data_IF_255364158940
#
_entry.id   IF_255364158940
#
_cell.length_a   1.000
_cell.length_b   1.000
_cell.length_c   1.000
_cell.angle_alpha   90.00
_cell.angle_beta   90.00
_cell.angle_gamma   90.00
#
_symmetry.space_group_name_H-M   'P 1'
#
loop_
_entity.id
_entity.type
_entity.pdbx_description
1 polymer ?
#
# COMPACT_ATOMS: atom_id res chain seq x y z
N UNK A 1 8.34 46.32 9.21
CA UNK A 1 8.50 44.86 8.11
C UNK A 1 9.80 45.41 7.35
N UNK A 2 10.74 44.45 7.04
CA UNK A 2 12.34 44.73 7.14
C UNK A 2 12.50 45.10 5.05
N UNK A 3 13.02 46.06 4.77
CA UNK A 3 12.94 46.01 3.46
C UNK A 3 13.62 45.62 2.46
N UNK A 4 14.60 44.59 3.03
CA UNK A 4 15.45 43.20 2.70
C UNK A 4 14.72 42.40 1.91
N UNK A 5 13.12 41.95 2.03
CA UNK A 5 12.37 40.98 1.39
C UNK A 5 11.99 41.08 0.67
N UNK A 6 11.46 41.99 0.27
CA UNK A 6 10.77 42.59 -0.80
C UNK A 6 11.43 42.43 -2.20
N UNK A 7 12.83 42.71 -2.86
CA UNK A 7 13.18 41.90 -3.45
C UNK A 7 13.66 40.64 -3.89
N UNK A 8 13.40 39.86 -2.99
CA UNK A 8 14.09 38.30 -2.84
C UNK A 8 12.95 37.23 -4.01
N UNK A 9 13.74 36.48 -4.55
CA UNK A 9 12.34 35.80 -5.38
C UNK A 9 12.86 34.09 -4.88
N UNK A 10 11.82 33.17 -5.21
CA UNK A 10 11.86 32.01 -4.92
C UNK A 10 13.40 31.50 -5.14
N UNK A 11 13.91 31.76 -6.02
CA UNK A 11 15.24 31.36 -6.67
C UNK A 11 16.45 31.95 -6.22
N UNK A 12 16.62 32.96 -5.44
CA UNK A 12 17.31 33.77 -4.97
C UNK A 12 17.53 32.91 -3.13
N UNK A 13 15.93 32.50 -2.58
CA UNK A 13 16.17 32.02 -1.70
C UNK A 13 16.58 30.28 -1.45
N UNK A 14 17.14 29.87 -2.72
CA UNK A 14 17.28 28.33 -3.13
C UNK A 14 18.56 27.84 -2.81
N UNK A 15 19.60 29.16 -2.69
CA UNK A 15 20.94 28.87 -2.53
C UNK A 15 21.06 28.62 -0.78
N UNK A 16 20.65 29.59 0.24
CA UNK A 16 20.38 29.74 1.65
C UNK A 16 19.47 28.14 1.68
N UNK A 17 18.51 28.35 1.24
CA UNK A 17 17.73 26.54 1.73
C UNK A 17 18.40 26.09 1.34
N UNK A 18 19.11 25.38 0.53
CA UNK A 18 20.22 23.96 0.59
C UNK A 18 21.12 24.02 1.59
N UNK A 19 21.63 25.40 1.90
CA UNK A 19 22.53 25.57 2.62
C UNK A 19 22.17 24.90 4.18
N UNK A 20 21.44 25.90 4.63
CA UNK A 20 20.73 25.28 5.75
C UNK A 20 19.98 24.13 5.84
N UNK A 21 19.42 23.40 5.03
CA UNK A 21 19.28 22.12 5.05
C UNK A 21 20.17 20.90 4.70
N UNK A 22 21.50 21.28 4.33
CA UNK A 22 22.48 20.51 4.40
C UNK A 22 23.37 20.43 6.38
N UNK A 23 23.17 21.17 6.72
CA UNK A 23 23.18 21.59 8.30
C UNK A 23 22.29 20.87 8.63
N UNK A 24 20.74 20.53 8.38
CA UNK A 24 20.05 19.92 9.23
C UNK A 24 19.45 19.03 9.15
N UNK A 25 20.17 17.89 8.17
CA UNK A 25 19.76 16.38 7.85
C UNK A 25 18.62 16.41 6.56
N UNK A 26 18.94 17.47 5.43
CA UNK A 26 18.04 17.55 4.16
C UNK A 26 16.90 18.27 5.00
N UNK A 27 16.93 18.97 5.94
CA UNK A 27 15.25 19.50 5.90
C UNK A 27 15.55 21.13 6.64
N UNK A 28 15.18 21.90 5.69
CA UNK A 28 14.97 23.61 6.63
C UNK A 28 14.18 23.86 7.51
N UNK A 29 14.93 23.93 8.87
CA UNK A 29 14.03 24.25 10.55
C UNK A 29 12.83 25.06 9.95
N UNK A 30 12.04 24.82 10.73
CA UNK A 30 10.73 25.56 10.55
C UNK A 30 10.58 27.27 11.47
N UNK A 31 11.96 27.46 12.10
CA UNK A 31 12.37 28.57 12.88
C UNK A 31 13.44 29.51 12.41
N UNK A 32 13.74 28.68 11.42
CA UNK A 32 14.86 29.64 10.30
C UNK A 32 14.24 30.74 9.51
N UNK A 33 15.38 31.89 9.21
CA UNK A 33 14.85 32.84 8.71
C UNK A 33 14.90 32.77 7.42
N UNK A 34 15.15 31.47 6.94
CA UNK A 34 14.99 30.63 5.41
C UNK A 34 13.68 30.64 5.37
N UNK A 35 12.76 29.86 6.07
CA UNK A 35 11.50 29.70 6.16
C UNK A 35 10.71 30.75 6.52
N UNK A 36 11.13 31.24 7.23
CA UNK A 36 10.07 32.96 7.27
C UNK A 36 10.08 33.73 5.87
N UNK A 37 11.19 33.97 5.46
CA UNK A 37 11.80 34.64 4.30
C UNK A 37 11.16 33.56 3.20
N UNK A 38 10.53 32.27 3.02
CA UNK A 38 9.95 31.92 2.16
C UNK A 38 8.64 31.77 2.16
N UNK A 39 8.08 32.15 3.72
CA UNK A 39 6.57 32.41 3.92
C UNK A 39 5.59 33.50 3.04
N UNK A 40 6.94 34.57 3.10
CA UNK A 40 6.58 35.63 2.69
C UNK A 40 6.61 35.59 1.49
N UNK A 41 7.85 35.55 0.74
CA UNK A 41 7.73 35.57 -0.46
C UNK A 41 6.33 34.32 -1.44
N UNK A 42 6.10 32.90 -0.59
CA UNK A 42 4.66 32.53 -1.09
C UNK A 42 3.41 33.53 -1.17
N UNK A 43 3.62 34.04 0.33
CA UNK A 43 2.04 35.16 0.34
C UNK A 43 2.32 35.63 -0.70
N UNK A 44 3.38 36.36 -1.69
CA UNK A 44 3.06 37.44 -2.47
C UNK A 44 3.15 36.58 -4.16
N UNK A 45 3.08 35.84 -3.66
CA UNK A 45 2.83 34.80 -5.40
C UNK A 45 1.74 34.70 -5.51
N UNK A 46 1.44 34.78 -7.23
CA UNK A 46 -0.09 34.42 -7.77
C UNK A 46 0.04 32.73 -7.75
N UNK A 47 -0.29 32.00 -7.13
CA UNK A 47 -0.20 30.68 -7.36
C UNK A 47 -1.47 29.97 -8.00
N UNK A 48 -2.60 30.61 -8.08
CA UNK A 48 -3.26 30.55 -9.20
C UNK A 48 -2.86 30.59 -10.77
N UNK A 49 -2.22 31.67 -10.76
CA UNK A 49 -1.34 31.80 -12.13
C UNK A 49 -0.15 30.86 -12.26
N UNK A 50 0.16 30.79 -11.04
CA UNK A 50 1.59 29.31 -11.48
C UNK A 50 1.33 27.86 -11.97
N UNK A 51 -0.39 27.81 -11.71
CA UNK A 51 -0.63 26.11 -11.56
C UNK A 51 -1.79 26.51 -12.85
N UNK A 52 -2.17 27.59 -13.56
CA UNK A 52 -2.77 27.56 -14.93
C UNK A 52 -1.07 27.47 -15.95
N UNK A 53 -0.27 27.94 -15.96
CA UNK A 53 0.81 28.06 -16.58
C UNK A 53 1.76 26.56 -16.84
N UNK A 54 0.85 25.64 -15.15
CA UNK A 54 1.89 24.17 -15.66
C UNK A 54 1.02 23.55 -16.32
N UNK A 55 -0.38 23.89 -15.66
CA UNK A 55 -1.83 22.81 -16.72
C UNK A 55 -1.38 23.26 -18.19
N UNK A 56 -1.07 24.11 -18.64
CA UNK A 56 -1.11 24.80 -19.99
C UNK A 56 0.36 24.10 -20.73
N UNK A 57 1.05 23.59 -19.99
CA UNK A 57 2.66 22.75 -20.03
C UNK A 57 2.60 21.59 -19.49
N UNK A 58 1.40 20.56 -19.34
CA UNK A 58 1.18 19.29 -18.98
C UNK A 58 1.39 18.84 -20.45
N UNK A 59 2.07 17.44 -20.35
CA UNK A 59 2.16 17.06 -21.70
C UNK A 59 0.89 16.49 -22.18
N UNK A 60 0.19 16.21 -22.88
CA UNK A 60 -1.07 15.52 -23.04
C UNK A 60 -0.60 14.15 -22.68
N UNK A 61 -1.28 13.54 -22.03
CA UNK A 61 -1.00 11.51 -22.35
C UNK A 61 -1.20 11.03 -23.66
N UNK A 62 -0.05 10.16 -24.51
CA UNK A 62 0.24 9.89 -25.18
C UNK A 62 -1.31 9.06 -25.86
N UNK A 63 -1.81 8.29 -24.89
CA UNK A 63 -3.05 7.45 -24.96
C UNK A 63 -4.17 8.21 -24.27
N UNK A 64 -5.16 8.58 -24.81
CA UNK A 64 -6.41 8.85 -24.16
C UNK A 64 -6.73 7.63 -23.45
N UNK A 65 -7.82 8.09 -22.16
CA UNK A 65 -7.82 6.97 -21.14
C UNK A 65 -8.46 5.88 -21.68
N UNK A 66 -7.91 4.77 -21.85
CA UNK A 66 -9.27 3.24 -22.42
C UNK A 66 -9.73 3.46 -21.30
N UNK A 67 -11.13 3.30 -21.76
CA UNK A 67 -12.58 3.32 -21.26
C UNK A 67 -12.05 1.62 -20.65
N UNK A 68 -12.35 1.97 -19.29
CA UNK A 68 -12.36 0.30 -18.57
C UNK A 68 -12.66 -0.62 -19.45
N UNK A 69 -12.33 -1.58 -19.93
CA UNK A 69 -12.47 -2.31 -20.64
C UNK A 69 -12.93 -3.60 -19.60
N UNK A 70 -14.39 -3.65 -19.14
CA UNK A 70 -15.03 -4.32 -18.04
C UNK A 70 -14.97 -5.41 -17.85
N UNK A 71 -13.88 -6.14 -18.84
CA UNK A 71 -13.18 -7.50 -19.14
C UNK A 71 -12.15 -7.51 -18.16
N UNK A 72 -11.58 -6.66 -17.64
CA UNK A 72 -10.04 -6.39 -16.57
C UNK A 72 -10.40 -6.55 -14.73
N UNK A 73 -11.99 -6.71 -14.61
CA UNK A 73 -12.69 -7.16 -13.65
C UNK A 73 -13.33 -8.78 -13.46
N UNK A 74 -13.29 -9.42 -14.48
CA UNK A 74 -13.45 -10.47 -14.62
C UNK A 74 -12.30 -11.71 -14.78
N UNK A 75 -11.83 -12.02 -13.73
CA UNK A 75 -10.89 -13.08 -13.41
C UNK A 75 -10.35 -13.89 -14.51
N UNK A 76 -11.78 -14.72 -14.99
CA UNK A 76 -11.93 -15.65 -16.15
C UNK A 76 -11.41 -14.55 -17.65
N UNK A 77 -11.18 -13.36 -17.83
CA UNK A 77 -11.33 -12.94 -18.97
C UNK A 77 -9.59 -12.32 -19.07
N UNK A 78 -9.04 -12.20 -17.98
CA UNK A 78 -7.81 -11.88 -17.05
C UNK A 78 -6.85 -13.01 -17.51
N UNK A 79 -5.75 -12.80 -18.55
CA UNK A 79 -4.73 -14.17 -19.03
C UNK A 79 -3.52 -13.88 -17.57
N UNK A 80 -4.02 -13.93 -15.95
CA UNK A 80 -3.66 -14.47 -15.15
C UNK A 80 -3.02 -15.67 -15.40
N UNK A 81 -2.03 -15.90 -15.06
CA UNK A 81 -1.55 -17.89 -15.87
C UNK A 81 -2.63 -18.37 -14.79
N UNK A 82 -2.80 -19.79 -15.17
CA UNK A 82 -3.61 -20.73 -14.80
C UNK A 82 -2.84 -21.76 -13.80
N UNK A 83 -2.49 -21.14 -12.89
CA UNK A 83 -2.36 -20.99 -11.66
C UNK A 83 -4.04 -21.57 -10.78
N UNK A 84 -4.96 -21.71 -11.22
CA UNK A 84 -6.04 -22.17 -10.70
C UNK A 84 -5.68 -23.50 -10.31
N UNK A 85 -5.10 -24.08 -9.24
CA UNK A 85 -4.88 -25.21 -8.87
C UNK A 85 -5.78 -26.33 -8.65
N UNK A 86 -6.02 -26.95 -9.49
CA UNK A 86 -7.24 -29.08 -9.72
C UNK A 86 -6.65 -29.23 -8.53
N UNK A 87 -7.04 -29.03 -7.31
CA UNK A 87 -7.18 -30.11 -6.23
C UNK A 87 -7.40 -29.36 -4.36
N UNK A 88 -8.02 -30.44 -4.00
CA UNK A 88 -8.12 -30.16 -2.73
C UNK A 88 -7.07 -29.85 -2.07
N UNK A 89 -6.79 -28.78 -1.22
CA UNK A 89 -5.10 -28.31 -0.45
C UNK A 89 -5.10 -29.72 0.37
N UNK A 90 -6.16 -30.15 1.05
CA UNK A 90 -6.18 -30.85 2.39
C UNK A 90 -6.96 -32.16 1.75
N UNK A 91 -7.37 -32.88 0.81
CA UNK A 91 -7.53 -33.82 0.74
C UNK A 91 -9.55 -34.20 1.09
N UNK A 92 -9.49 -33.44 1.93
CA UNK A 92 -11.17 -33.04 2.16
C UNK A 92 -11.15 -31.85 1.31
N UNK A 93 -12.84 -31.71 0.66
CA UNK A 93 -13.69 -30.34 0.66
C UNK A 93 -13.62 -29.63 1.98
N UNK A 94 -12.76 -29.13 2.49
CA UNK A 94 -13.43 -28.12 3.92
C UNK A 94 -13.17 -26.66 3.65
N UNK A 95 -14.15 -26.43 4.25
CA UNK A 95 -14.01 -24.41 3.90
C UNK A 95 -13.05 -23.64 4.58
N UNK A 96 -12.16 -24.56 5.31
CA UNK A 96 -11.28 -23.77 6.31
C UNK A 96 -10.02 -23.01 5.55
N UNK A 97 -9.32 -23.41 4.40
CA UNK A 97 -8.50 -23.55 3.91
C UNK A 97 -8.69 -22.09 2.45
N UNK A 98 -10.22 -22.62 1.88
CA UNK A 98 -10.51 -22.47 0.89
C UNK A 98 -12.05 -22.12 0.48
N UNK A 99 -13.01 -21.31 0.28
CA UNK A 99 -14.35 -21.02 0.23
C UNK A 99 -14.88 -19.90 0.96
N UNK A 100 -16.07 -19.75 0.95
CA UNK A 100 -16.87 -18.13 1.88
C UNK A 100 -16.79 -18.64 3.21
N UNK A 101 -16.72 -17.56 3.68
CA UNK A 101 -16.47 -18.08 5.66
C UNK A 101 -18.00 -18.13 5.76
N UNK A 102 -18.42 -18.94 6.25
CA UNK A 102 -19.76 -19.39 5.99
C UNK A 102 -19.94 -19.19 7.58
N UNK A 103 -19.47 -20.18 8.30
CA UNK A 103 -18.94 -20.20 9.80
C UNK A 103 -18.22 -19.48 10.78
N UNK A 104 -18.60 -19.52 11.82
CA UNK A 104 -18.02 -18.74 12.52
C UNK A 104 -16.38 -19.63 12.83
N UNK A 105 -15.56 -18.50 13.18
CA UNK A 105 -14.00 -19.33 13.41
C UNK A 105 -13.83 -19.96 14.78
N UNK A 106 -13.43 -21.81 14.87
CA UNK A 106 -13.09 -21.88 15.75
C UNK A 106 -11.87 -21.87 16.71
N UNK A 107 -11.11 -20.89 16.06
CA UNK A 107 -10.47 -20.14 16.70
C UNK A 107 -10.31 -19.28 18.10
N UNK A 108 -11.65 -19.12 17.91
CA UNK A 108 -12.71 -17.78 18.93
C UNK A 108 -13.61 -18.56 19.37
N UNK A 109 -14.45 -19.42 18.95
CA UNK A 109 -15.31 -19.96 19.97
C UNK A 109 -15.33 -21.55 19.64
N UNK A 110 -15.96 -22.04 20.71
CA UNK A 110 -15.69 -24.09 20.58
C UNK A 110 -16.88 -24.07 20.37
N UNK A 111 -17.13 -25.03 19.01
CA UNK A 111 -18.12 -25.86 18.27
C UNK A 111 -19.08 -26.29 19.56
N UNK A 112 -18.04 -26.95 20.28
CA UNK A 112 -18.92 -28.05 21.21
C UNK A 112 -19.07 -27.43 22.11
N UNK A 113 -18.77 -26.52 22.82
CA UNK A 113 -19.54 -25.95 24.09
C UNK A 113 -20.82 -24.74 23.62
N UNK A 114 -20.51 -24.24 22.59
CA UNK A 114 -22.13 -23.59 22.14
C UNK A 114 -22.75 -24.49 20.78
N UNK A 115 -22.62 -25.36 20.99
CA UNK A 115 -23.24 -26.65 19.95
C UNK A 115 -23.60 -25.41 18.69
N UNK A 116 -22.96 -24.99 17.94
CA UNK A 116 -22.92 -23.82 16.71
C UNK A 116 -21.46 -24.68 15.67
N UNK A 117 -22.23 -25.14 14.56
CA UNK A 117 -20.99 -25.06 13.33
C UNK A 117 -19.93 -23.61 13.17
N UNK A 118 -18.45 -24.09 13.35
CA UNK A 118 -17.57 -23.21 13.73
C UNK A 118 -16.95 -24.13 12.76
N UNK A 119 -15.86 -22.84 11.42
CA UNK A 119 -14.89 -23.55 10.63
C UNK A 119 -13.86 -24.43 11.10
N UNK A 120 -13.25 -25.47 10.42
CA UNK A 120 -12.86 -26.50 10.77
C UNK A 120 -11.44 -25.96 11.20
N UNK A 121 -10.21 -26.41 12.50
CA UNK A 121 -9.16 -25.95 12.68
C UNK A 121 -7.96 -26.92 12.47
N UNK A 122 -8.49 -27.74 12.74
CA UNK A 122 -8.19 -29.04 12.92
C UNK A 122 -7.69 -29.90 11.96
N UNK A 123 -6.85 -30.90 11.26
CA UNK A 123 -7.13 -31.69 10.30
C UNK A 123 -7.13 -31.49 8.83
N UNK A 124 -6.37 -30.14 8.75
CA UNK A 124 -6.64 -29.30 7.60
C UNK A 124 -5.24 -29.00 6.86
N UNK A 125 -4.87 -28.64 5.78
CA UNK A 125 -3.82 -28.95 4.75
C UNK A 125 -3.03 -29.59 5.00
N UNK A 126 -1.68 -29.57 5.43
CA UNK A 126 -0.76 -30.71 5.74
C UNK A 126 -0.86 -31.62 6.87
N UNK A 127 -1.77 -30.73 7.72
CA UNK A 127 -2.50 -31.77 8.85
C UNK A 127 -3.22 -33.22 8.78
N UNK A 128 -3.93 -32.38 8.16
CA UNK A 128 -5.03 -34.10 7.25
C UNK A 128 -4.04 -34.45 6.31
N UNK A 129 -2.92 -34.37 5.49
CA UNK A 129 -2.67 -35.31 4.44
C UNK A 129 -1.40 -35.85 4.95
N UNK A 130 -0.53 -35.26 6.39
CA UNK A 130 0.45 -35.96 6.28
C UNK A 130 0.44 -36.50 8.01
N UNK A 131 -0.88 -36.34 8.65
CA UNK A 131 -1.01 -36.67 9.75
C UNK A 131 -0.41 -36.26 10.78
N UNK A 132 0.23 -34.75 10.99
CA UNK A 132 0.92 -34.46 11.59
C UNK A 132 0.45 -33.87 13.13
N UNK A 133 0.34 -35.02 14.12
CA UNK A 133 0.13 -34.89 15.38
C UNK A 133 1.17 -34.43 16.09
N UNK A 134 2.14 -35.06 15.66
CA UNK A 134 4.27 -34.66 15.94
C UNK A 134 4.50 -33.83 15.44
N UNK A 135 6.10 -33.76 15.37
CA UNK A 135 7.09 -32.59 14.78
C UNK A 135 6.99 -33.57 12.62
N UNK A 136 6.86 -32.11 12.10
CA UNK A 136 7.00 -32.35 10.61
C UNK A 136 7.90 -33.33 10.34
N UNK A 137 7.76 -33.82 9.22
CA UNK A 137 8.53 -35.10 8.90
C UNK A 137 10.12 -34.08 8.14
N UNK A 138 10.00 -32.90 7.64
CA UNK A 138 10.93 -32.21 7.23
C UNK A 138 11.35 -31.54 8.23
N UNK A 139 11.01 -31.15 9.51
CA UNK A 139 11.03 -31.33 10.71
C UNK A 139 12.53 -32.04 11.11
N UNK A 140 11.90 -33.21 11.15
CA UNK A 140 12.52 -34.38 11.86
C UNK A 140 14.23 -34.76 11.15
N UNK A 141 14.97 -34.32 10.08
CA UNK A 141 15.94 -34.01 9.57
C UNK A 141 17.21 -33.85 10.61
N UNK A 142 17.25 -34.43 11.62
CA UNK A 142 18.77 -34.06 11.99
C UNK A 142 19.88 -34.00 11.49
N UNK A 143 20.48 -33.29 10.88
CA UNK A 143 21.96 -32.63 10.52
C UNK A 143 22.82 -34.36 11.02
#
# INVERSE_FOLDING_TARGET
MSSETFYKTQQDLRKPESHASHAAGGNTPANSNVSAMKSIVDEHTDKAKAIEERKANLPLPDQPPVASDWQSADQRAVNVGSGGVEGPVSGESNSALRGPATAESSARKSAEELHKETQPTGKVGRQATEGLSDIPGDAKARK
#
